data_IF_638026212669
#
_entry.id   IF_638026212669
#
_cell.length_a   1.000
_cell.length_b   1.000
_cell.length_c   1.000
_cell.angle_alpha   90.00
_cell.angle_beta   90.00
_cell.angle_gamma   90.00
#
_symmetry.space_group_name_H-M   'P 1'
#
loop_
_entity.id
_entity.type
_entity.pdbx_description
1 polymer ?
#
# COMPACT_ATOMS: atom_id res chain seq x y z
N UNK A 1 17.04 -9.30 -22.01
CA UNK A 1 17.78 -9.57 -20.62
C UNK A 1 16.68 -9.46 -19.75
N UNK A 2 16.60 -11.02 -19.08
CA UNK A 2 16.00 -11.68 -18.08
C UNK A 2 16.15 -10.92 -16.69
N UNK A 3 17.29 -10.10 -16.46
CA UNK A 3 17.91 -10.44 -15.14
C UNK A 3 17.35 -8.91 -14.86
N UNK A 4 17.64 -7.93 -15.59
CA UNK A 4 17.25 -7.04 -15.28
C UNK A 4 15.55 -7.23 -14.52
N UNK A 5 14.75 -7.57 -15.56
CA UNK A 5 13.43 -7.65 -15.52
C UNK A 5 13.19 -8.40 -13.92
N UNK A 6 13.90 -9.54 -13.49
CA UNK A 6 13.50 -10.34 -12.64
C UNK A 6 14.28 -9.33 -11.41
N UNK A 7 15.00 -8.48 -11.36
CA UNK A 7 15.55 -8.12 -10.01
C UNK A 7 14.54 -6.98 -9.81
N UNK A 8 13.68 -5.69 -10.79
CA UNK A 8 12.69 -5.43 -10.68
C UNK A 8 12.17 -6.24 -9.73
N UNK A 9 11.16 -7.12 -10.27
CA UNK A 9 9.98 -7.85 -10.07
C UNK A 9 10.47 -8.14 -8.04
N UNK A 10 11.86 -8.53 -8.05
CA UNK A 10 12.26 -8.93 -6.68
C UNK A 10 12.78 -7.49 -5.76
N UNK A 11 12.98 -6.77 -6.55
CA UNK A 11 13.03 -5.25 -5.41
C UNK A 11 11.81 -4.95 -5.06
N UNK A 12 10.15 -5.07 -5.91
CA UNK A 12 8.92 -4.60 -5.89
C UNK A 12 8.04 -5.42 -4.93
N UNK A 13 8.81 -6.96 -4.63
CA UNK A 13 7.97 -7.49 -3.93
C UNK A 13 8.93 -7.54 -2.28
N UNK A 14 10.25 -7.73 -2.36
CA UNK A 14 10.85 -6.95 -1.50
C UNK A 14 10.56 -5.28 -0.20
N UNK A 15 10.31 -4.61 -1.68
CA UNK A 15 9.56 -3.24 -0.53
C UNK A 15 8.55 -3.49 -0.31
N UNK A 16 7.94 -4.01 -0.65
CA UNK A 16 6.09 -4.58 -0.43
C UNK A 16 6.07 -5.14 1.10
N UNK A 17 7.30 -5.66 1.31
CA UNK A 17 7.18 -6.69 3.01
C UNK A 17 7.82 -5.60 3.73
N UNK A 18 8.14 -4.43 3.16
CA UNK A 18 8.91 -3.77 4.35
C UNK A 18 7.83 -2.64 4.84
N UNK A 19 6.91 -2.84 4.35
CA UNK A 19 5.36 -1.45 4.45
C UNK A 19 5.91 -1.69 5.68
N UNK A 20 5.24 -0.38 6.68
CA UNK A 20 5.83 -0.02 7.96
C UNK A 20 4.03 0.85 8.31
N UNK A 21 3.74 1.68 9.22
CA UNK A 21 2.97 2.55 9.72
C UNK A 21 3.75 4.08 9.08
N UNK A 22 2.72 4.49 8.55
CA UNK A 22 3.49 5.84 8.24
C UNK A 22 4.19 5.75 6.39
N UNK A 23 4.07 4.86 5.70
CA UNK A 23 4.81 4.74 4.61
C UNK A 23 3.17 5.16 3.64
N UNK A 24 4.10 5.43 2.38
CA UNK A 24 3.03 6.04 1.49
C UNK A 24 3.10 4.73 0.39
N UNK A 25 1.84 4.62 -0.10
CA UNK A 25 1.51 3.53 -0.82
C UNK A 25 0.22 3.94 -1.88
N UNK A 26 0.66 3.70 -3.25
CA UNK A 26 -0.28 3.86 -4.47
C UNK A 26 -1.29 2.83 -4.34
N UNK A 27 -2.66 2.85 -4.46
CA UNK A 27 -3.78 1.48 -4.43
C UNK A 27 -3.57 1.00 -5.83
N UNK A 28 -3.37 -0.04 -5.63
CA UNK A 28 -3.52 -0.50 -6.85
C UNK A 28 -5.00 -1.92 -7.43
N UNK A 29 -5.58 -2.09 -6.13
CA UNK A 29 -7.46 -2.36 -6.88
C UNK A 29 -8.29 -1.40 -7.69
N UNK A 30 -8.30 -2.26 -8.69
CA UNK A 30 -8.49 -1.49 -10.01
C UNK A 30 -10.23 -0.72 -9.17
N UNK A 31 -11.03 -1.85 -8.21
CA UNK A 31 -12.68 -1.22 -8.33
C UNK A 31 -12.65 -0.14 -7.26
N UNK A 32 -11.63 0.29 -6.60
CA UNK A 32 -11.44 1.13 -5.51
C UNK A 32 -11.34 2.73 -6.46
N UNK A 33 -12.41 3.49 -5.37
CA UNK A 33 -12.34 4.83 -5.46
C UNK A 33 -10.78 5.51 -5.00
N UNK A 34 -9.91 4.49 -4.33
CA UNK A 34 -8.77 5.64 -4.67
C UNK A 34 -7.42 4.88 -5.84
N UNK A 35 -8.22 4.44 -6.96
CA UNK A 35 -7.13 3.82 -7.91
C UNK A 35 -5.96 4.73 -7.99
N UNK A 36 -5.12 4.66 -8.41
CA UNK A 36 -3.89 5.42 -8.47
C UNK A 36 -3.74 6.32 -7.68
N UNK A 37 -4.68 6.38 -6.61
CA UNK A 37 -3.98 7.32 -5.70
C UNK A 37 -3.55 6.83 -4.39
N UNK A 38 -2.54 8.08 -3.61
CA UNK A 38 -1.78 7.34 -2.98
C UNK A 38 -2.19 7.67 -1.20
N UNK A 39 -1.49 7.13 -0.55
CA UNK A 39 -2.18 7.34 0.87
C UNK A 39 -0.87 6.94 1.77
N UNK A 40 -1.10 6.87 3.30
CA UNK A 40 -0.98 6.31 4.29
C UNK A 40 -0.75 5.53 5.03
N UNK A 41 -0.48 4.65 5.36
CA UNK A 41 -0.81 3.02 5.75
C UNK A 41 -0.37 3.95 7.95
N UNK A 42 -1.98 3.72 8.14
CA UNK A 42 -2.52 3.88 9.04
C UNK A 42 -1.67 2.44 10.50
N UNK A 43 -2.59 1.54 10.07
CA UNK A 43 -2.31 0.28 11.19
C UNK A 43 -1.98 -1.18 9.73
N UNK A 44 -1.70 -2.15 10.89
CA UNK A 44 -1.16 -3.14 9.58
C UNK A 44 -1.83 -4.31 10.66
N UNK A 45 -2.87 -5.01 10.26
CA UNK A 45 -3.23 -6.02 10.88
C UNK A 45 -1.85 -7.23 11.19
N UNK A 46 -1.43 -7.67 11.88
CA UNK A 46 -0.45 -9.16 11.74
C UNK A 46 -1.27 -10.17 11.79
N UNK A 47 -2.40 -10.75 11.76
CA UNK A 47 -3.15 -11.59 12.02
C UNK A 47 -3.64 -12.42 10.67
N UNK A 48 -4.78 -12.78 10.37
CA UNK A 48 -5.13 -13.55 9.35
C UNK A 48 -6.41 -12.65 8.38
N UNK A 49 -5.68 -11.43 8.64
CA UNK A 49 -6.91 -10.35 7.76
C UNK A 49 -6.78 -10.60 6.52
N UNK A 50 -7.64 -10.49 5.67
CA UNK A 50 -7.19 -10.35 4.02
C UNK A 50 -7.17 -9.28 4.00
N UNK A 51 -7.33 -8.35 4.40
CA UNK A 51 -7.46 -6.83 4.45
C UNK A 51 -6.32 -6.27 5.36
N UNK A 52 -5.16 -6.52 5.58
CA UNK A 52 -4.47 -6.14 6.67
C UNK A 52 -4.09 -5.10 6.68
N UNK A 53 -3.89 -4.16 5.59
CA UNK A 53 -3.34 -2.25 5.60
C UNK A 53 -4.06 -2.00 5.51
N UNK A 54 -4.53 -1.18 6.90
CA UNK A 54 -5.23 0.29 6.89
C UNK A 54 -4.82 1.56 6.48
N UNK A 55 -5.26 2.01 5.20
CA UNK A 55 -4.59 3.33 4.66
C UNK A 55 -5.48 4.19 4.52
N UNK A 56 -4.34 5.51 4.83
CA UNK A 56 -5.71 6.75 5.32
C UNK A 56 -4.76 7.79 4.27
N UNK A 57 -6.42 8.26 3.74
CA UNK A 57 -6.36 9.38 2.46
C UNK A 57 -6.85 10.87 3.02
N UNK A 58 -5.98 11.74 2.10
CA UNK A 58 -6.54 12.92 2.50
C UNK A 58 -7.36 13.79 2.57
N UNK A 59 -8.21 13.00 1.38
CA UNK A 59 -9.72 13.53 1.28
C UNK A 59 -10.37 12.18 1.45
N UNK A 60 -12.15 12.61 1.22
CA UNK A 60 -12.81 11.85 1.54
C UNK A 60 -13.40 11.12 0.48
N UNK A 61 -14.02 9.78 0.30
CA UNK A 61 -14.85 9.36 -1.02
C UNK A 61 -16.08 10.18 -0.60
N UNK A 62 -16.96 9.89 -1.94
CA UNK A 62 -18.26 9.89 -2.30
C UNK A 62 -19.47 9.64 -0.92
N UNK A 63 -18.64 8.84 -0.06
CA UNK A 63 -19.40 8.01 1.53
C UNK A 63 -18.60 9.01 2.07
N UNK A 64 -17.94 9.82 2.45
CA UNK A 64 -17.67 10.58 3.53
C UNK A 64 -16.06 9.80 4.38
N UNK A 65 -16.14 9.08 4.04
CA UNK A 65 -14.67 8.39 4.27
C UNK A 65 -13.32 8.34 3.60
N UNK A 66 -12.18 8.80 4.68
CA UNK A 66 -11.15 8.32 4.38
C UNK A 66 -9.95 7.58 4.73
N UNK A 67 -10.78 6.31 4.87
CA UNK A 67 -9.72 5.45 5.67
C UNK A 67 -10.29 3.73 4.24
N UNK A 68 -9.45 2.88 4.50
CA UNK A 68 -9.71 1.89 3.88
C UNK A 68 -8.81 0.60 3.68
N UNK A 69 -9.20 -0.54 4.06
CA UNK A 69 -8.25 -1.57 4.15
C UNK A 69 -8.21 -2.78 2.56
N UNK A 70 -7.06 -2.75 2.74
CA UNK A 70 -6.07 -3.23 1.24
C UNK A 70 -5.33 -4.75 2.18
N UNK A 71 -5.32 -5.57 0.83
CA UNK A 71 -4.26 -6.59 0.74
C UNK A 71 -2.71 -6.27 0.08
N UNK A 72 -1.93 -6.04 0.72
CA UNK A 72 -0.28 -6.61 0.44
C UNK A 72 0.00 -5.94 -0.91
N UNK A 73 -1.06 -6.97 -1.82
CA UNK A 73 -1.29 -7.24 -3.11
C UNK A 73 -1.72 -6.08 -4.01
N UNK A 74 -2.21 -5.07 -3.26
CA UNK A 74 -3.21 -4.59 -3.90
C UNK A 74 -2.39 -2.81 -3.36
N UNK A 75 -1.14 -2.73 -3.20
CA UNK A 75 -0.57 -1.67 -2.57
C UNK A 75 0.70 -1.57 -3.19
N UNK A 76 1.45 -0.53 -3.60
CA UNK A 76 2.55 -0.06 -3.92
C UNK A 76 3.27 0.54 -3.06
N UNK A 77 4.29 0.44 -2.55
CA UNK A 77 5.06 1.32 -1.45
C UNK A 77 5.83 2.57 -2.55
N UNK A 78 5.75 4.02 -2.43
CA UNK A 78 6.00 4.72 -3.05
C UNK A 78 6.97 5.37 -2.19
N UNK A 79 6.84 5.39 -0.61
CA UNK A 79 7.63 6.11 -0.16
C UNK A 79 7.72 5.07 1.39
N UNK A 80 9.07 4.75 2.41
CA UNK A 80 9.07 4.01 3.24
C UNK A 80 9.54 5.23 4.25
N UNK A 81 8.49 5.23 5.43
CA UNK A 81 8.94 5.98 6.08
C UNK A 81 10.04 5.55 7.33
N UNK A 82 11.56 6.06 7.36
CA UNK A 82 12.53 5.77 7.92
C UNK A 82 12.19 6.71 9.53
N UNK A 83 11.56 5.93 10.41
CA UNK A 83 12.06 6.30 11.88
C UNK A 83 13.48 6.30 12.08
N UNK A 84 13.32 7.75 12.26
CA UNK A 84 14.46 8.12 13.39
C UNK A 84 15.05 8.27 14.45
#
# INVERSE_FOLDING_TARGET
>A
MYELKYIMVLYNIARNFMIERGSTVRILRKESYWLNKTGTVATIDKGKAKYPVLVRFESVNYSGTNTNNFALDELKVVEVKKET
#
